data_IF_875651825535
#
_entry.id   IF_875651825535
#
_cell.length_a   1.000
_cell.length_b   1.000
_cell.length_c   1.000
_cell.angle_alpha   90.00
_cell.angle_beta   90.00
_cell.angle_gamma   90.00
#
_symmetry.space_group_name_H-M   'P 1'
#
loop_
_entity.id
_entity.type
_entity.pdbx_description
1 polymer ?
#
# COMPACT_ATOMS: atom_id res chain seq x y z
N UNK A 1 -11.80 -7.28 9.49
CA UNK A 1 -12.13 -6.16 9.10
C UNK A 1 -11.78 -5.18 10.49
N UNK A 2 -11.60 -3.93 10.30
CA UNK A 2 -11.32 -2.52 11.39
C UNK A 2 -12.57 -2.11 11.92
N UNK A 3 -13.51 -2.41 10.92
CA UNK A 3 -14.44 -1.34 11.09
C UNK A 3 -16.17 -2.07 11.03
N UNK A 4 -15.99 -3.40 11.08
CA UNK A 4 -16.79 -4.30 11.17
C UNK A 4 -16.60 -5.86 11.35
N UNK A 5 -16.85 -6.22 12.80
CA UNK A 5 -16.74 -7.42 13.45
C UNK A 5 -17.31 -8.85 13.20
N UNK A 6 -17.77 -8.84 12.21
CA UNK A 6 -18.88 -9.51 10.84
C UNK A 6 -17.86 -10.22 10.10
N UNK A 7 -16.90 -9.15 9.41
CA UNK A 7 -16.47 -9.10 8.10
C UNK A 7 -15.20 -9.65 8.12
N UNK A 8 -14.75 -10.32 7.29
CA UNK A 8 -13.13 -11.34 7.64
C UNK A 8 -12.68 -11.31 6.46
N UNK A 9 -11.42 -10.95 6.08
CA UNK A 9 -10.73 -11.28 4.57
C UNK A 9 -9.76 -12.67 5.02
N UNK A 10 -9.52 -13.59 3.92
CA UNK A 10 -8.56 -14.49 3.96
C UNK A 10 -8.49 -14.28 2.66
N UNK A 11 -6.71 -14.93 2.69
CA UNK A 11 -5.92 -15.06 1.55
C UNK A 11 -5.47 -16.58 1.27
N UNK A 12 -5.53 -17.37 0.79
CA UNK A 12 -5.00 -19.03 0.30
C UNK A 12 -4.29 -18.97 -0.34
N UNK A 13 -2.80 -19.83 -0.57
CA UNK A 13 -1.77 -20.11 -1.47
C UNK A 13 -1.82 -21.49 -1.63
N UNK A 14 -2.05 -21.88 -2.89
CA UNK A 14 -1.75 -23.44 -3.32
C UNK A 14 -0.79 -23.24 -4.27
N UNK A 15 0.32 -22.31 -4.74
CA UNK A 15 1.55 -22.02 -5.10
C UNK A 15 2.60 -23.96 -5.19
N UNK A 16 2.46 -24.37 -4.41
CA UNK A 16 3.54 -25.42 -3.96
C UNK A 16 3.09 -26.78 -4.61
N UNK A 17 1.57 -26.94 -5.21
CA UNK A 17 0.96 -27.25 -6.09
C UNK A 17 0.94 -27.23 -7.58
N UNK A 18 1.53 -26.50 -8.00
CA UNK A 18 1.36 -25.42 -9.12
C UNK A 18 0.24 -24.91 -9.49
N UNK A 19 -0.90 -24.68 -8.38
CA UNK A 19 -1.43 -23.60 -8.54
C UNK A 19 -1.44 -22.07 -8.41
N UNK A 20 -1.32 -21.16 -9.09
CA UNK A 20 -0.37 -19.83 -9.31
C UNK A 20 -1.45 -18.65 -8.94
N UNK A 21 -3.09 -19.38 -9.15
CA UNK A 21 -4.12 -18.28 -8.71
C UNK A 21 -4.24 -17.42 -7.55
N UNK A 22 -4.84 -16.08 -7.78
CA UNK A 22 -5.12 -15.49 -6.71
C UNK A 22 -6.23 -15.51 -5.82
N UNK A 23 -6.36 -16.23 -4.66
CA UNK A 23 -7.21 -16.66 -3.69
C UNK A 23 -7.68 -15.70 -2.41
N UNK A 24 -8.12 -14.71 -3.15
CA UNK A 24 -8.59 -13.77 -1.87
C UNK A 24 -10.26 -13.92 -1.78
N UNK A 25 -10.89 -13.89 -0.37
CA UNK A 25 -11.78 -14.17 0.02
C UNK A 25 -11.95 -13.27 0.62
N UNK A 26 -13.40 -13.01 1.14
CA UNK A 26 -14.41 -11.79 1.61
C UNK A 26 -15.11 -12.41 2.23
N UNK A 27 -15.87 -12.66 3.82
CA UNK A 27 -16.94 -12.85 4.23
C UNK A 27 -17.33 -11.61 5.00
N UNK A 28 -18.75 -11.51 5.21
CA UNK A 28 -19.33 -10.35 6.20
C UNK A 28 -20.18 -11.30 6.70
N UNK A 29 -20.27 -12.16 7.21
CA UNK A 29 -21.21 -13.21 8.35
C UNK A 29 -20.26 -14.43 9.15
N UNK A 30 -18.72 -13.87 9.84
CA UNK A 30 -18.46 -14.00 10.56
C UNK A 30 -17.62 -15.36 10.07
N UNK A 31 -17.36 -15.80 8.79
CA UNK A 31 -16.68 -16.78 8.31
C UNK A 31 -17.43 -17.68 7.33
N UNK A 32 -19.13 -17.59 7.67
CA UNK A 32 -20.14 -18.64 7.48
C UNK A 32 -20.34 -19.05 5.50
N UNK A 33 -20.33 -17.85 5.26
CA UNK A 33 -19.50 -17.49 3.59
C UNK A 33 -18.78 -16.85 3.06
N UNK A 34 -18.08 -17.14 2.33
CA UNK A 34 -17.31 -16.63 1.40
C UNK A 34 -17.54 -16.03 0.45
N UNK A 35 -17.21 -15.16 -0.56
CA UNK A 35 -17.06 -14.48 -1.63
C UNK A 35 -15.84 -14.30 -2.15
N UNK A 36 -15.33 -14.75 -3.42
CA UNK A 36 -13.73 -13.89 -3.94
C UNK A 36 -13.93 -12.66 -4.31
N UNK A 37 -13.19 -12.40 -3.96
CA UNK A 37 -12.67 -10.81 -4.54
C UNK A 37 -11.78 -10.24 -5.13
N UNK A 38 -10.85 -11.61 -6.20
CA UNK A 38 -10.28 -11.94 -7.03
C UNK A 38 -10.17 -11.56 -8.44
N UNK A 39 -11.49 -10.65 -8.83
CA UNK A 39 -11.97 -10.24 -10.48
C UNK A 39 -10.96 -9.87 -11.43
N UNK A 40 -10.54 -9.18 -10.69
CA UNK A 40 -9.05 -8.10 -12.20
C UNK A 40 -7.90 -8.76 -11.83
N UNK A 41 -7.74 -9.30 -10.90
CA UNK A 41 -6.40 -10.09 -10.22
C UNK A 41 -5.60 -10.34 -11.43
N UNK A 42 -4.09 -10.71 -11.99
CA UNK A 42 -3.76 -11.49 -12.64
C UNK A 42 -3.73 -12.81 -12.63
N UNK A 43 -4.18 -13.89 -13.94
CA UNK A 43 -4.23 -16.05 -13.38
C UNK A 43 -3.55 -16.19 -12.55
N UNK A 44 -1.90 -15.74 -12.83
CA UNK A 44 -0.81 -16.23 -12.49
C UNK A 44 -0.34 -15.31 -11.40
N UNK A 45 -1.00 -14.80 -10.54
CA UNK A 45 -0.46 -13.78 -9.07
C UNK A 45 -0.80 -14.02 -7.82
N UNK A 46 -0.63 -15.06 -7.66
CA UNK A 46 -1.20 -15.47 -6.25
C UNK A 46 -0.62 -14.31 -4.58
N UNK A 47 -1.57 -14.44 -3.80
CA UNK A 47 -1.30 -13.50 -2.63
C UNK A 47 -0.92 -13.57 -1.58
N UNK A 48 -0.44 -12.78 -0.66
CA UNK A 48 0.33 -13.04 -0.01
C UNK A 48 0.10 -12.49 1.84
N UNK A 49 -0.56 -10.96 1.32
CA UNK A 49 -1.03 -10.51 2.23
C UNK A 49 -1.68 -9.15 1.70
N UNK A 50 -3.16 -9.32 2.54
CA UNK A 50 -3.88 -8.35 2.73
C UNK A 50 -3.75 -7.12 3.81
N UNK A 51 -4.18 -5.84 3.67
CA UNK A 51 -4.14 -4.99 5.02
C UNK A 51 -5.38 -3.99 4.72
N UNK A 52 -6.09 -3.73 5.29
CA UNK A 52 -7.32 -2.48 5.28
C UNK A 52 -6.69 -1.28 6.01
N UNK A 53 -6.98 -0.15 5.31
CA UNK A 53 -6.49 1.48 5.74
C UNK A 53 -7.70 1.25 7.11
N UNK A 54 -6.73 2.10 8.05
CA UNK A 54 -7.99 2.24 9.39
C UNK A 54 -8.88 3.46 9.48
N UNK A 55 -8.78 4.25 8.31
CA UNK A 55 -9.41 5.44 8.04
C UNK A 55 -10.63 5.60 7.24
N UNK A 56 -10.33 4.18 5.98
CA UNK A 56 -10.96 4.36 5.46
C UNK A 56 -11.57 2.86 4.70
N UNK A 57 -12.85 2.25 5.30
CA UNK A 57 -13.33 1.30 5.42
C UNK A 57 -12.92 0.25 4.11
N UNK A 58 -12.97 1.06 2.61
CA UNK A 58 -13.23 0.23 1.86
C UNK A 58 -11.84 0.40 1.15
N UNK A 59 -10.61 0.79 1.61
CA UNK A 59 -9.56 0.90 1.29
C UNK A 59 -8.48 -0.11 1.59
N UNK A 60 -8.27 -1.42 1.09
CA UNK A 60 -7.24 -2.45 1.04
C UNK A 60 -6.17 -2.20 0.29
N UNK A 61 -5.30 -3.09 0.64
CA UNK A 61 -3.75 -3.42 -0.01
C UNK A 61 -3.64 -4.97 0.00
N UNK A 62 -3.01 -5.27 -1.48
CA UNK A 62 -3.03 -6.53 -1.36
C UNK A 62 -1.52 -6.96 -1.80
N UNK A 63 -0.50 -7.49 -1.23
CA UNK A 63 0.80 -8.12 -1.79
C UNK A 63 0.57 -9.27 -2.01
N UNK A 64 0.95 -9.22 -3.58
CA UNK A 64 0.91 -10.57 -4.62
C UNK A 64 2.98 -10.63 -4.58
N UNK A 65 2.65 -12.36 -5.33
CA UNK A 65 4.10 -12.15 -6.05
C UNK A 65 4.61 -11.08 -7.10
N UNK A 66 3.77 -10.74 -7.49
CA UNK A 66 4.28 -9.31 -8.64
C UNK A 66 3.80 -8.00 -8.41
N UNK A 67 3.98 -7.95 -7.40
CA UNK A 67 4.03 -6.38 -6.34
C UNK A 67 3.06 -5.74 -5.84
N UNK A 68 2.47 -5.19 -5.67
CA UNK A 68 1.61 -4.51 -4.50
C UNK A 68 -0.08 -3.55 -5.56
N UNK A 69 -1.12 -4.24 -4.98
CA UNK A 69 -2.10 -3.75 -5.43
C UNK A 69 -3.10 -3.26 -4.38
N UNK A 70 -4.15 -2.27 -4.63
CA UNK A 70 -4.73 -1.72 -4.15
C UNK A 70 -6.24 -1.80 -4.76
N UNK A 71 -7.45 -1.20 -3.75
CA UNK A 71 -8.12 -1.35 -3.78
C UNK A 71 -9.28 -0.04 -3.08
N UNK A 72 -10.07 0.49 -4.11
CA UNK A 72 -10.73 1.56 -3.04
C UNK A 72 -12.47 1.09 -3.06
N UNK A 73 -12.77 -0.38 -3.26
CA UNK A 73 -14.03 -0.87 -3.14
C UNK A 73 -14.02 -1.95 -2.69
N UNK A 74 -13.54 -1.84 -1.81
CA UNK A 74 -13.54 -3.52 -0.48
C UNK A 74 -13.42 -4.66 -1.67
N UNK A 75 -12.64 -4.54 -2.33
CA UNK A 75 -12.26 -5.72 -3.67
C UNK A 75 -12.91 -5.95 -4.45
N UNK A 76 -13.88 -5.24 -5.03
CA UNK A 76 -14.47 -5.20 -6.46
C UNK A 76 -13.65 -5.21 -7.19
N UNK A 77 -12.81 -4.36 -7.62
CA UNK A 77 -11.21 -4.04 -7.98
C UNK A 77 -10.56 -3.65 -7.80
N UNK A 78 -9.44 -4.08 -8.01
CA UNK A 78 -7.99 -3.95 -7.89
C UNK A 78 -7.16 -3.30 -9.40
N UNK A 79 -6.02 -2.34 -8.69
CA UNK A 79 -5.08 -1.50 -9.62
C UNK A 79 -3.71 -1.87 -8.66
N UNK A 80 -2.75 -1.98 -9.72
CA UNK A 80 -1.77 -2.35 -9.61
C UNK A 80 -0.92 -0.69 -9.26
N UNK A 81 0.12 -0.88 -7.84
CA UNK A 81 1.24 -0.16 -7.62
C UNK A 81 2.22 -0.21 -8.68
N UNK A 82 2.16 0.82 -9.99
CA UNK A 82 3.14 0.93 -10.50
C UNK A 82 3.97 2.18 -10.20
N UNK A 83 5.02 2.71 -11.19
CA UNK A 83 6.09 3.62 -10.89
C UNK A 83 7.17 3.01 -10.17
N UNK A 84 7.31 3.45 -8.90
CA UNK A 84 9.03 3.09 -7.99
C UNK A 84 8.63 1.70 -7.24
N UNK A 85 7.59 1.45 -7.84
CA UNK A 85 6.68 -0.07 -7.33
C UNK A 85 7.78 -0.84 -8.22
N UNK A 86 8.73 -1.70 -7.08
CA UNK A 86 9.22 -3.31 -8.09
C UNK A 86 8.03 -4.30 -8.32
N UNK A 87 7.96 -4.99 -9.27
CA UNK A 87 7.42 -6.11 -9.84
C UNK A 87 7.89 -7.47 -8.96
N UNK A 88 8.17 -7.58 -7.81
CA UNK A 88 8.83 -8.71 -7.05
C UNK A 88 7.94 -9.08 -6.14
N UNK A 89 7.88 -10.02 -5.25
CA UNK A 89 7.12 -10.92 -4.21
C UNK A 89 7.44 -9.44 -2.86
N UNK A 90 5.80 -9.66 -2.74
CA UNK A 90 5.53 -8.51 -1.36
C UNK A 90 5.00 -9.45 -0.63
N UNK A 91 5.62 -10.05 0.41
CA UNK A 91 5.24 -11.20 1.27
C UNK A 91 4.35 -11.10 2.61
N UNK A 92 4.72 -9.34 2.61
CA UNK A 92 4.15 -8.54 4.30
C UNK A 92 3.43 -7.56 4.33
N UNK A 93 2.35 -6.97 4.37
CA UNK A 93 2.24 -5.61 4.22
C UNK A 93 1.99 -5.09 5.70
N UNK A 94 2.36 -3.68 6.09
CA UNK A 94 1.74 -3.41 7.72
C UNK A 94 1.72 -1.65 6.96
N UNK A 95 0.51 -1.10 7.77
CA UNK A 95 0.33 0.10 7.25
C UNK A 95 0.81 0.78 8.91
N UNK A 96 1.55 2.23 9.08
CA UNK A 96 2.46 2.60 9.57
C UNK A 96 1.25 3.96 9.76
N UNK A 97 0.33 3.51 11.01
CA UNK A 97 -1.13 4.61 11.14
C UNK A 97 -0.45 5.85 11.51
N UNK A 98 0.44 6.35 12.30
CA UNK A 98 0.85 7.57 12.65
C UNK A 98 0.70 8.59 11.51
N UNK A 99 1.58 7.51 10.28
CA UNK A 99 2.51 8.40 9.16
C UNK A 99 1.89 8.48 7.63
N UNK A 100 0.64 7.45 8.12
CA UNK A 100 0.15 6.85 6.90
C UNK A 100 0.82 6.49 5.97
N UNK A 101 1.80 5.40 6.07
CA UNK A 101 3.18 4.66 5.16
C UNK A 101 2.40 3.11 5.41
N UNK A 102 2.50 2.99 3.80
CA UNK A 102 2.58 1.47 3.36
C UNK A 102 3.89 1.11 3.21
N UNK A 103 4.45 0.28 4.54
CA UNK A 103 5.33 -0.83 4.61
C UNK A 103 5.20 -2.12 3.73
N UNK A 104 5.96 -2.55 2.81
CA UNK A 104 6.01 -3.78 2.23
C UNK A 104 7.21 -4.25 2.27
N UNK A 105 7.06 -6.09 3.49
CA UNK A 105 8.30 -6.67 2.98
C UNK A 105 8.73 -7.58 2.06
N UNK A 106 9.44 -7.56 1.39
CA UNK A 106 9.73 -8.07 -0.14
C UNK A 106 10.25 -9.51 0.32
N UNK A 107 10.37 -10.14 -0.61
CA UNK A 107 11.11 -11.71 -1.07
C UNK A 107 12.82 -10.95 -1.66
N UNK A 108 13.47 -10.97 -0.58
CA UNK A 108 15.17 -10.90 -0.86
C UNK A 108 15.62 -9.28 -1.43
N UNK A 109 14.78 -8.27 -1.59
CA UNK A 109 14.77 -7.11 -1.76
C UNK A 109 14.62 -5.85 -0.62
N UNK A 110 14.67 -6.47 0.64
CA UNK A 110 14.55 -5.84 1.63
C UNK A 110 13.18 -5.18 2.10
N UNK A 111 13.16 -3.80 2.31
CA UNK A 111 11.63 -3.21 2.68
C UNK A 111 11.34 -2.15 1.83
N UNK A 112 9.76 -1.88 1.54
CA UNK A 112 9.72 -0.50 0.52
C UNK A 112 8.82 0.11 1.51
N UNK A 113 8.82 1.40 1.63
CA UNK A 113 8.04 2.19 1.83
C UNK A 113 7.47 2.92 0.93
N UNK A 114 5.97 2.93 1.31
CA UNK A 114 5.59 4.21 0.27
C UNK A 114 4.97 5.45 1.27
N UNK A 115 5.33 6.32 1.23
CA UNK A 115 5.47 7.43 2.38
C UNK A 115 3.88 8.13 1.85
N UNK A 116 3.07 8.15 2.79
CA UNK A 116 2.02 8.56 2.84
C UNK A 116 0.72 8.49 1.79
N UNK A 117 0.48 7.55 1.92
CA UNK A 117 -0.98 6.59 1.43
C UNK A 117 -2.10 7.38 1.63
N UNK A 118 -2.14 8.43 2.52
CA UNK A 118 -3.51 9.03 2.31
C UNK A 118 -4.41 9.54 1.01
N UNK A 119 -3.64 9.97 0.32
CA UNK A 119 -4.12 10.42 -0.98
C UNK A 119 -4.96 8.93 -1.67
N UNK A 120 -5.05 7.60 -1.20
CA UNK A 120 -6.01 6.38 -1.83
C UNK A 120 -7.21 6.63 -1.06
N UNK A 121 -6.97 7.41 -0.05
CA UNK A 121 -8.75 7.27 0.33
C UNK A 121 -9.49 8.63 0.40
N UNK A 122 -9.11 9.55 -0.51
CA UNK A 122 -9.66 10.43 -1.60
C UNK A 122 -10.00 9.71 -3.28
N UNK A 123 -9.29 8.93 -3.68
CA UNK A 123 -9.66 8.36 -4.63
C UNK A 123 -10.89 7.88 -5.12
N UNK A 124 -11.40 8.27 -6.09
CA UNK A 124 -12.83 7.45 -6.34
C UNK A 124 -12.97 7.52 -8.02
N UNK A 125 -13.91 6.73 -8.46
CA UNK A 125 -14.30 6.63 -9.89
C UNK A 125 -14.61 8.29 -11.03
N UNK A 126 -15.69 8.79 -9.66
CA UNK A 126 -15.51 10.75 -10.27
C UNK A 126 -14.31 11.40 -10.53
N UNK A 127 -13.11 11.26 -9.59
CA UNK A 127 -11.98 11.80 -10.01
C UNK A 127 -10.93 11.08 -10.67
N UNK A 128 -10.94 9.94 -10.64
CA UNK A 128 -10.38 9.22 -11.89
C UNK A 128 -10.75 9.39 -13.28
N UNK A 129 -12.02 9.93 -13.47
CA UNK A 129 -12.40 10.14 -14.72
C UNK A 129 -12.41 12.05 -15.17
N UNK A 130 -12.32 12.67 -14.12
CA UNK A 130 -11.75 13.98 -14.67
C UNK A 130 -10.49 14.02 -15.78
N UNK A 131 -11.01 15.43 -16.29
CA UNK A 131 -9.59 15.53 -17.00
C UNK A 131 -8.45 15.69 -16.07
N UNK A 132 -8.51 16.45 -14.81
CA UNK A 132 -7.42 16.76 -13.40
C UNK A 132 -8.20 16.56 -12.93
N UNK A 133 -7.19 16.49 -11.55
CA UNK A 133 -7.83 16.30 -9.96
C UNK A 133 -6.49 16.83 -9.12
N UNK A 134 -6.47 17.65 -8.67
CA UNK A 134 -5.66 17.49 -7.46
C UNK A 134 -6.29 17.21 -6.17
N UNK A 135 -5.44 16.53 -5.15
CA UNK A 135 -5.65 15.11 -4.23
C UNK A 135 -5.55 16.09 -3.03
N UNK A 136 -6.08 16.18 -1.79
CA UNK A 136 -5.62 16.94 -0.65
C UNK A 136 -4.34 16.71 -0.34
N UNK A 137 -4.10 17.96 0.08
CA UNK A 137 -2.11 18.17 0.35
C UNK A 137 -2.29 17.95 2.07
N UNK A 138 -1.70 16.86 2.31
CA UNK A 138 -0.56 16.51 3.71
C UNK A 138 -0.59 17.66 4.29
N UNK A 139 -0.93 18.19 5.62
CA UNK A 139 0.40 19.42 6.56
C UNK A 139 1.73 18.55 6.39
N UNK A 140 2.30 19.94 5.51
CA UNK A 140 3.85 20.14 5.84
C UNK A 140 4.01 20.43 6.86
N UNK A 141 5.25 19.72 7.47
CA UNK A 141 5.81 19.68 8.49
C UNK A 141 6.84 21.05 8.13
N UNK A 142 6.96 22.08 9.22
CA UNK A 142 8.48 22.62 9.19
C UNK A 142 9.19 22.47 9.80
N UNK A 143 10.39 22.04 9.54
CA UNK A 143 11.47 22.15 10.24
C UNK A 143 12.87 22.60 9.39
N UNK A 144 14.19 22.95 10.36
CA UNK A 144 14.93 23.35 10.33
C UNK A 144 16.30 22.24 10.21
N UNK A 145 16.34 22.60 8.71
CA UNK A 145 17.87 21.12 8.70
C UNK A 145 19.14 21.98 9.58
N UNK A 146 19.45 20.90 9.84
CA UNK A 146 20.40 20.99 10.86
C UNK A 146 21.95 19.60 10.34
N UNK A 147 22.40 20.26 10.11
CA UNK A 147 23.95 19.47 10.17
C UNK A 147 24.79 18.99 12.06
N UNK A 148 25.25 17.99 11.98
CA UNK A 148 26.54 17.97 13.22
C UNK A 148 27.60 18.49 13.11
N UNK A 149 28.16 19.06 14.38
CA UNK A 149 29.01 19.85 14.63
C UNK A 149 30.01 19.28 13.91
N UNK A 150 31.18 19.53 12.80
CA UNK A 150 32.73 18.90 12.49
C UNK A 150 31.90 18.23 11.13
N UNK A 151 31.09 18.18 10.42
CA UNK A 151 30.28 17.26 9.33
C UNK A 151 29.29 17.97 8.38
N UNK A 152 29.48 17.31 7.42
CA UNK A 152 28.43 17.54 6.21
C UNK A 152 27.65 16.26 5.63
N UNK A 153 26.47 16.43 5.50
CA UNK A 153 25.52 15.15 4.77
C UNK A 153 24.82 14.35 6.12
N UNK A 154 24.21 13.45 6.20
CA UNK A 154 23.61 12.48 6.59
C UNK A 154 24.34 12.32 8.26
N UNK A 155 23.83 12.97 9.40
CA UNK A 155 24.24 12.06 10.79
C UNK A 155 24.42 10.58 10.26
N UNK A 156 25.42 9.85 10.84
CA UNK A 156 25.63 8.51 10.96
C UNK A 156 25.61 7.83 12.42
N UNK A 157 25.03 6.89 13.11
CA UNK A 157 25.19 5.89 13.62
C UNK A 157 26.07 4.80 13.62
N UNK A 158 27.23 4.69 12.43
CA UNK A 158 27.83 3.35 12.44
C UNK A 158 26.95 2.66 11.30
N UNK A 159 27.72 1.68 10.47
CA UNK A 159 27.60 0.85 9.46
C UNK A 159 26.34 0.05 9.91
N UNK A 160 26.06 -0.33 10.97
CA UNK A 160 24.47 -1.08 11.31
C UNK A 160 23.32 -0.50 11.64
N UNK A 161 23.41 0.56 11.15
CA UNK A 161 22.15 1.41 10.95
C UNK A 161 22.39 2.17 9.84
N UNK A 162 21.05 2.03 9.75
CA UNK A 162 20.52 2.84 8.22
C UNK A 162 20.06 3.77 8.36
N UNK A 163 20.45 4.99 7.54
CA UNK A 163 19.94 6.16 7.83
C UNK A 163 19.42 6.52 6.51
N UNK A 164 18.04 6.97 6.45
CA UNK A 164 17.04 7.41 5.28
C UNK A 164 17.57 9.53 5.08
N UNK A 165 17.48 9.61 4.11
CA UNK A 165 17.52 11.05 3.69
C UNK A 165 16.13 11.66 4.76
N UNK A 166 16.04 12.69 4.90
CA UNK A 166 15.00 13.92 5.42
C UNK A 166 14.15 13.59 4.21
N UNK A 167 12.38 13.82 4.29
CA UNK A 167 11.51 14.07 3.52
C UNK A 167 12.08 15.32 2.78
N UNK A 168 11.36 15.49 1.82
CA UNK A 168 11.38 16.67 1.08
C UNK A 168 10.88 17.57 1.80
N UNK A 169 11.24 18.96 2.16
CA UNK A 169 10.72 19.99 2.63
C UNK A 169 10.07 20.78 1.89
N UNK A 170 8.80 21.02 2.73
CA UNK A 170 7.63 21.76 1.83
C UNK A 170 6.15 20.75 1.79
N UNK A 171 5.40 21.49 1.11
CA UNK A 171 4.13 20.55 0.55
C UNK A 171 4.72 19.53 -0.76
N UNK A 172 3.88 18.52 -0.61
CA UNK A 172 4.20 17.55 -1.52
C UNK A 172 2.49 17.28 -2.05
N UNK A 173 2.46 17.58 -3.69
CA UNK A 173 0.97 17.59 -4.13
C UNK A 173 0.82 16.87 -4.76
N UNK A 174 -0.30 15.54 -4.52
CA UNK A 174 -0.23 14.57 -5.49
C UNK A 174 -1.46 15.07 -6.57
N UNK A 175 -1.32 14.43 -7.89
CA UNK A 175 -2.75 15.03 -9.22
C UNK A 175 -2.69 13.88 -9.68
N UNK A 176 -4.01 13.83 -10.42
CA UNK A 176 -4.24 12.58 -11.23
C UNK A 176 -4.49 13.59 -12.45
N UNK A 177 -4.02 13.35 -13.94
CA UNK A 177 -4.15 14.11 -15.00
C UNK A 177 -4.78 12.45 -16.08
N UNK A 178 -6.39 13.08 -16.85
CA UNK A 178 -6.17 11.96 -17.68
C UNK A 178 -5.22 12.01 -19.08
N UNK A 179 -5.25 11.08 -20.09
CA UNK A 179 -4.42 11.13 -21.12
C UNK A 179 -5.57 11.69 -22.26
#
# INVERSE_FOLDING_TARGET
>A
DNFDANTVYAILDNHKYGDYKAYVYKSINKGQTWKSISSNLPERSHSWRIVQDHVKKNLLFLGTEFGVYFSVNSGNTWTQLTGDVPTIPFRDLAIHKRENDLVGATFGRGFYIFDDMSVFRSISEKQMKSKATLFPVRKALWYIPRSFLGGSGKASQGDSYYIAPNPPFGAVFTYHISE
#
